data_IF_546142232320
#
_entry.id   IF_546142232320
#
_cell.length_a   1.000
_cell.length_b   1.000
_cell.length_c   1.000
_cell.angle_alpha   90.00
_cell.angle_beta   90.00
_cell.angle_gamma   90.00
#
_symmetry.space_group_name_H-M   'P 1'
#
loop_
_entity.id
_entity.type
_entity.pdbx_description
1 polymer ?
#
# COMPACT_ATOMS: atom_id res chain seq x y z
N UNK A 1 -7.77 15.73 -5.86
CA UNK A 1 -7.63 14.72 -5.25
C UNK A 1 -6.79 13.51 -5.28
N UNK A 2 -5.99 13.32 -3.71
CA UNK A 2 -4.73 12.37 -4.04
C UNK A 2 -5.58 11.00 -3.73
N UNK A 3 -5.12 9.91 -5.15
CA UNK A 3 -5.57 8.62 -5.28
C UNK A 3 -5.09 7.88 -4.41
N UNK A 4 -3.95 8.50 -3.74
CA UNK A 4 -3.21 7.81 -2.93
C UNK A 4 -2.69 8.52 -1.43
N UNK A 5 -1.97 7.55 -0.30
CA UNK A 5 -2.04 8.23 0.96
C UNK A 5 -0.77 7.57 1.62
N UNK A 6 0.17 8.73 1.85
CA UNK A 6 1.64 8.29 2.26
C UNK A 6 2.03 7.27 1.34
N UNK A 7 2.82 5.91 1.96
CA UNK A 7 2.94 4.63 1.45
C UNK A 7 2.57 4.04 0.99
N UNK A 8 1.03 4.21 0.36
CA UNK A 8 0.25 3.41 -0.49
C UNK A 8 0.90 3.62 -1.58
N UNK A 9 1.75 4.03 -2.37
CA UNK A 9 2.17 3.93 -3.63
C UNK A 9 3.32 2.87 -3.87
N UNK A 10 3.61 2.59 -3.08
CA UNK A 10 4.77 1.59 -2.91
C UNK A 10 3.85 0.02 -3.18
N UNK A 11 2.94 -0.36 -3.38
CA UNK A 11 2.19 -0.89 -3.53
C UNK A 11 2.00 -1.43 -4.94
N UNK A 12 2.52 -0.22 -5.61
CA UNK A 12 2.64 -0.43 -7.23
C UNK A 12 3.86 -1.10 -7.79
N UNK A 13 5.19 -0.39 -6.70
CA UNK A 13 6.11 -2.20 -7.29
C UNK A 13 6.19 -3.35 -6.52
N UNK A 14 5.64 -3.52 -5.30
CA UNK A 14 5.80 -4.36 -4.89
C UNK A 14 5.03 -5.23 -5.72
N UNK A 15 3.89 -5.15 -6.28
CA UNK A 15 3.15 -5.70 -7.09
C UNK A 15 3.83 -6.37 -8.41
N UNK A 16 4.24 -5.50 -8.59
CA UNK A 16 5.38 -5.61 -9.81
C UNK A 16 5.94 -6.44 -10.02
N UNK A 17 6.81 -6.35 -8.62
CA UNK A 17 7.70 -7.81 -8.62
C UNK A 17 7.33 -8.77 -9.07
N UNK A 18 6.02 -9.16 -8.05
CA UNK A 18 5.25 -10.54 -8.07
C UNK A 18 4.89 -10.78 -9.41
N UNK A 19 4.69 -9.60 -10.92
CA UNK A 19 4.43 -10.37 -11.72
C UNK A 19 6.03 -10.29 -12.50
N UNK A 20 6.65 -9.52 -12.39
CA UNK A 20 7.58 -9.28 -12.75
C UNK A 20 8.26 -11.06 -13.03
N UNK A 21 8.64 -11.83 -11.44
CA UNK A 21 8.94 -13.20 -11.12
C UNK A 21 7.88 -13.89 -12.10
N UNK A 22 6.39 -13.58 -12.03
CA UNK A 22 5.60 -14.84 -12.84
C UNK A 22 6.21 -14.57 -14.21
N UNK A 23 6.37 -13.73 -15.38
CA UNK A 23 6.68 -13.24 -16.29
C UNK A 23 8.02 -14.24 -16.82
N UNK A 24 8.86 -13.84 -16.17
CA UNK A 24 10.38 -14.75 -16.08
C UNK A 24 10.61 -16.30 -16.10
N UNK A 25 9.89 -16.31 -15.25
CA UNK A 25 9.50 -17.74 -14.80
C UNK A 25 8.76 -18.36 -16.28
N UNK A 26 8.07 -17.83 -16.40
CA UNK A 26 7.05 -18.32 -17.37
C UNK A 26 7.98 -18.10 -18.96
N UNK A 27 8.52 -17.42 -19.41
CA UNK A 27 9.66 -17.04 -20.31
C UNK A 27 10.43 -18.03 -20.42
N UNK A 28 11.62 -18.47 -19.21
CA UNK A 28 12.05 -19.90 -19.04
C UNK A 28 11.52 -20.90 -19.27
N UNK A 29 10.11 -21.07 -18.92
CA UNK A 29 9.73 -22.86 -18.90
C UNK A 29 9.23 -22.39 -20.08
N UNK A 30 8.64 -21.89 -21.29
CA UNK A 30 9.01 -22.12 -22.70
C UNK A 30 9.61 -22.11 -23.34
N UNK A 31 11.01 -21.02 -23.21
CA UNK A 31 12.74 -21.18 -23.72
C UNK A 31 12.71 -23.15 -23.86
N UNK A 32 12.69 -23.24 -22.26
CA UNK A 32 13.08 -24.59 -21.80
C UNK A 32 12.51 -26.12 -22.49
N UNK A 33 11.20 -25.89 -22.38
CA UNK A 33 10.26 -27.37 -22.71
C UNK A 33 9.52 -26.65 -24.58
N UNK A 34 10.01 -25.68 -24.87
CA UNK A 34 9.49 -25.12 -26.10
C UNK A 34 8.16 -25.25 -26.32
N UNK A 35 6.89 -25.95 -25.66
CA UNK A 35 5.65 -25.57 -25.25
C UNK A 35 4.99 -24.02 -24.88
N UNK A 36 4.58 -23.63 -25.59
CA UNK A 36 3.78 -21.84 -25.00
C UNK A 36 2.70 -22.76 -24.29
N UNK A 37 3.44 -22.80 -22.93
CA UNK A 37 2.59 -23.00 -21.44
C UNK A 37 2.30 -21.52 -20.80
N UNK A 38 1.10 -21.32 -21.99
CA UNK A 38 0.31 -20.22 -21.44
C UNK A 38 0.52 -19.17 -20.92
N UNK A 39 1.24 -18.35 -21.32
CA UNK A 39 1.87 -16.82 -20.70
C UNK A 39 0.92 -16.11 -19.67
N UNK A 40 -0.33 -16.60 -20.01
CA UNK A 40 -1.43 -16.35 -18.91
C UNK A 40 -1.23 -17.15 -17.67
N UNK A 41 -0.86 -18.05 -17.45
CA UNK A 41 -0.91 -18.83 -16.44
C UNK A 41 0.25 -18.36 -15.75
N UNK A 42 1.25 -18.38 -16.21
CA UNK A 42 2.16 -18.14 -15.45
C UNK A 42 2.15 -16.23 -14.82
N UNK A 43 1.43 -15.54 -15.86
CA UNK A 43 0.71 -14.34 -15.27
C UNK A 43 -0.08 -14.08 -13.97
N UNK A 44 -1.10 -15.06 -13.90
CA UNK A 44 -1.76 -15.40 -12.90
C UNK A 44 -0.54 -15.64 -11.18
N UNK A 45 0.25 -16.73 -11.79
CA UNK A 45 0.96 -17.14 -10.99
C UNK A 45 2.01 -15.91 -10.31
N UNK A 46 2.33 -15.45 -11.15
CA UNK A 46 3.40 -13.55 -10.72
C UNK A 46 2.11 -13.08 -10.08
N UNK A 47 0.44 -12.39 -10.20
CA UNK A 47 -0.08 -11.80 -9.87
C UNK A 47 -0.56 -12.52 -7.86
N UNK A 48 -0.33 -14.03 -8.03
CA UNK A 48 -0.66 -14.72 -6.68
C UNK A 48 0.08 -14.04 -6.29
N UNK A 49 1.86 -14.35 -6.40
CA UNK A 49 3.10 -13.76 -5.52
C UNK A 49 3.18 -12.61 -5.44
N UNK A 50 2.23 -11.59 -5.78
CA UNK A 50 2.38 -10.30 -5.63
C UNK A 50 1.59 -9.90 -4.56
N UNK A 51 0.47 -10.79 -4.65
CA UNK A 51 -0.26 -10.56 -3.38
C UNK A 51 0.42 -11.18 -2.13
N UNK A 52 1.16 -12.06 -2.33
CA UNK A 52 2.19 -12.36 -0.92
C UNK A 52 3.15 -11.28 -0.56
N UNK A 53 3.26 -10.75 -1.50
CA UNK A 53 4.32 -9.61 -1.62
C UNK A 53 3.62 -8.79 -0.94
N UNK A 54 2.64 -8.21 -1.40
CA UNK A 54 1.92 -7.05 -0.80
C UNK A 54 1.78 -7.62 0.96
N UNK A 55 1.08 -8.50 0.99
CA UNK A 55 0.92 -9.60 2.39
C UNK A 55 2.41 -8.99 3.35
N UNK A 56 3.34 -9.22 3.03
CA UNK A 56 4.66 -9.31 3.50
C UNK A 56 4.77 -7.72 4.02
N UNK A 57 4.61 -6.92 2.74
CA UNK A 57 5.20 -5.29 3.11
C UNK A 57 3.74 -4.91 3.41
N UNK A 58 2.70 -5.34 4.02
CA UNK A 58 1.61 -5.04 5.02
C UNK A 58 2.04 -5.47 6.28
N UNK A 59 2.52 -6.65 6.49
CA UNK A 59 2.98 -6.92 7.89
C UNK A 59 3.96 -6.60 8.73
N UNK A 60 5.12 -6.16 7.42
CA UNK A 60 6.42 -6.04 8.13
C UNK A 60 6.87 -4.27 7.74
N UNK A 61 6.60 -4.24 6.74
CA UNK A 61 7.13 -2.68 6.19
C UNK A 61 6.41 -1.57 6.77
N UNK A 62 4.83 -1.69 6.46
CA UNK A 62 4.20 -0.73 7.00
C UNK A 62 4.10 -0.33 8.10
N UNK A 63 4.34 -0.89 9.36
CA UNK A 63 4.27 -1.09 10.44
C UNK A 63 5.57 -0.02 11.35
N UNK A 64 6.84 0.12 10.38
CA UNK A 64 7.57 0.39 10.36
C UNK A 64 7.37 2.46 9.56
N UNK A 65 6.77 1.98 8.51
CA UNK A 65 6.56 3.26 7.78
C UNK A 65 5.31 4.47 8.61
N UNK A 66 4.44 3.37 9.15
CA UNK A 66 3.37 4.10 9.93
C UNK A 66 3.30 4.11 11.13
N UNK A 67 4.92 4.68 11.57
CA UNK A 67 4.86 5.10 12.98
C UNK A 67 3.93 5.98 13.56
N UNK A 68 3.41 5.84 14.94
CA UNK A 68 2.36 6.70 15.40
C UNK A 68 3.28 7.94 15.49
N UNK A 69 1.86 9.14 15.52
CA UNK A 69 2.49 10.23 15.71
C UNK A 69 1.52 10.90 15.95
N UNK A 70 1.53 12.38 16.87
CA UNK A 70 0.82 12.71 17.99
C UNK A 70 -0.03 13.81 16.56
N UNK A 71 -0.98 13.67 17.22
CA UNK A 71 -2.03 14.54 16.19
C UNK A 71 -1.40 16.10 16.85
N UNK A 72 -2.03 17.14 15.74
CA UNK A 72 -1.64 18.28 16.04
C UNK A 72 -3.09 19.25 16.00
N UNK A 73 -3.34 20.23 16.61
CA UNK A 73 -4.18 20.82 16.69
C UNK A 73 -4.28 22.86 16.47
N UNK A 74 -4.81 23.64 15.34
CA UNK A 74 -4.40 24.93 15.49
C UNK A 74 -4.84 25.50 17.00
N UNK A 75 -4.68 26.01 17.65
CA UNK A 75 -4.96 26.50 18.98
C UNK A 75 -5.11 27.99 18.42
N UNK A 76 -6.35 28.93 19.05
CA UNK A 76 -5.73 30.14 18.94
C UNK A 76 -4.83 30.98 19.75
N UNK A 77 -4.03 31.65 19.51
CA UNK A 77 -3.25 32.11 20.37
C UNK A 77 -3.97 33.10 21.05
N UNK A 78 -4.00 33.24 22.58
CA UNK A 78 -4.65 34.45 23.63
C UNK A 78 -4.52 35.71 23.24
N UNK A 79 -2.99 36.13 22.63
CA UNK A 79 -2.40 37.30 22.66
C UNK A 79 -1.45 37.07 21.04
N UNK A 80 -1.63 37.75 20.20
CA UNK A 80 -1.04 37.39 18.44
C UNK A 80 0.48 37.92 19.15
N UNK A 81 0.91 37.27 18.12
CA UNK A 81 2.73 37.10 18.58
C UNK A 81 3.18 37.76 17.53
N UNK A 82 3.74 38.98 17.23
CA UNK A 82 4.46 39.21 16.14
C UNK A 82 5.80 39.09 15.98
N UNK A 83 6.20 38.20 15.59
CA UNK A 83 7.66 37.54 14.63
C UNK A 83 8.31 38.55 14.51
N UNK A 84 9.93 38.60 14.48
CA UNK A 84 10.90 39.56 14.14
C UNK A 84 10.76 40.06 12.53
N UNK A 85 10.19 39.27 11.84
CA UNK A 85 10.05 39.49 10.16
C UNK A 85 8.59 40.25 10.27
N UNK A 86 8.03 40.83 11.13
CA UNK A 86 6.59 41.18 11.18
C UNK A 86 5.52 40.95 11.05
N UNK A 87 5.74 39.39 10.75
CA UNK A 87 4.08 38.28 10.14
C UNK A 87 3.38 38.43 11.87
N UNK A 88 2.63 38.38 11.97
CA UNK A 88 1.35 38.14 13.11
C UNK A 88 1.03 36.38 12.47
N UNK A 89 1.45 35.80 14.33
CA UNK A 89 0.68 34.79 13.97
C UNK A 89 -0.31 34.53 15.41
N UNK A 90 -1.69 34.52 14.86
CA UNK A 90 -2.73 34.10 15.27
C UNK A 90 -2.91 32.73 16.07
N UNK A 91 -2.38 31.61 15.31
CA UNK A 91 -2.59 30.24 15.36
C UNK A 91 -1.37 29.49 15.65
N UNK A 92 -1.27 28.77 16.62
CA UNK A 92 -0.25 27.73 17.69
C UNK A 92 -0.52 26.60 17.10
N UNK A 93 0.29 25.45 16.44
CA UNK A 93 0.57 23.92 16.52
C UNK A 93 0.36 23.20 18.06
N UNK A 94 -0.13 23.01 18.74
CA UNK A 94 -0.38 22.28 20.30
C UNK A 94 -0.99 20.85 19.86
N UNK A 95 -0.11 19.91 20.04
CA UNK A 95 -0.05 18.58 20.60
C UNK A 95 -1.80 18.52 21.08
N UNK A 96 -2.96 17.30 20.44
CA UNK A 96 -4.18 17.38 20.92
C UNK A 96 -4.01 16.44 21.84
N UNK A 97 -4.58 16.79 23.02
CA UNK A 97 -4.35 16.52 24.73
C UNK A 97 -6.54 15.91 24.83
N UNK A 98 -6.00 15.08 25.23
CA UNK A 98 -7.35 14.17 25.60
C UNK A 98 -8.30 14.67 26.42
N UNK A 99 -8.92 15.68 26.49
CA UNK A 99 -10.08 15.95 27.69
C UNK A 99 -9.89 15.51 29.27
N UNK A 100 -10.17 14.02 29.08
CA UNK A 100 -10.57 13.51 30.56
C UNK A 100 -9.39 12.94 30.97
N UNK A 101 -8.60 12.97 30.21
CA UNK A 101 -6.77 12.17 30.63
C UNK A 101 -6.03 12.89 30.91
N UNK A 102 -6.01 14.37 29.91
CA UNK A 102 -4.31 14.93 29.95
C UNK A 102 -3.66 14.32 29.15
N UNK A 103 -4.04 13.49 28.69
CA UNK A 103 -2.78 12.73 27.68
C UNK A 103 -2.97 12.97 26.24
N UNK A 104 -1.48 13.23 25.67
CA UNK A 104 -1.50 12.99 24.16
C UNK A 104 -2.02 12.06 23.24
N UNK A 105 -3.06 12.62 22.41
CA UNK A 105 -4.02 11.91 21.58
C UNK A 105 -2.15 11.26 20.17
N UNK A 106 -2.54 10.41 20.68
CA UNK A 106 -1.26 9.37 19.32
C UNK A 106 -2.23 8.97 18.39
N UNK A 107 -2.15 9.19 17.35
CA UNK A 107 -2.81 8.83 15.85
C UNK A 107 -1.87 7.64 15.40
N UNK A 108 -2.09 6.35 14.88
CA UNK A 108 -1.79 5.54 13.81
C UNK A 108 -2.16 6.21 12.35
N UNK A 109 -1.67 6.74 11.13
CA UNK A 109 -1.78 6.86 10.23
C UNK A 109 -2.01 5.52 9.26
N UNK A 110 -3.21 5.56 8.57
CA UNK A 110 -3.16 4.26 7.85
C UNK A 110 -2.94 5.02 6.36
N UNK A 111 -1.72 3.74 5.58
CA UNK A 111 -1.39 4.17 4.12
C UNK A 111 -2.58 3.02 3.57
N UNK A 112 -3.11 3.91 1.96
CA UNK A 112 -3.77 3.68 1.28
C UNK A 112 -3.89 4.14 0.05
N UNK A 113 -4.39 3.27 -1.21
CA UNK A 113 -4.43 3.34 -2.75
C UNK A 113 -5.43 3.33 -3.09
N UNK A 114 -5.93 4.20 -4.04
CA UNK A 114 -7.34 4.60 -4.21
C UNK A 114 -8.47 3.93 -3.48
N UNK A 115 -7.83 4.99 -2.23
CA UNK A 115 -9.21 4.80 -0.85
C UNK A 115 -9.03 3.66 -0.24
N UNK A 116 -8.94 2.49 -0.66
CA UNK A 116 -8.37 1.52 0.05
C UNK A 116 -7.42 1.12 0.85
N UNK A 117 -7.09 0.89 2.34
CA UNK A 117 -6.25 0.46 3.01
C UNK A 117 -5.01 -0.55 2.42
N UNK A 118 -4.23 -0.27 2.70
CA UNK A 118 -2.79 -1.74 2.07
C UNK A 118 -3.28 -2.70 2.55
N UNK A 119 -4.10 -2.91 3.75
CA UNK A 119 -4.22 -4.50 4.31
C UNK A 119 -5.34 -5.16 3.50
N UNK A 120 -5.81 -4.38 2.73
CA UNK A 120 -7.20 -5.11 1.79
C UNK A 120 -6.58 -5.70 0.45
N UNK A 121 -5.30 -5.20 -0.39
CA UNK A 121 -4.85 -5.09 -1.59
C UNK A 121 -4.19 -6.70 -1.69
N UNK A 122 -3.72 -7.39 -0.71
CA UNK A 122 -3.14 -8.76 -0.66
C UNK A 122 -4.68 -9.77 -1.21
N UNK A 123 -5.64 -9.55 -0.61
CA UNK A 123 -6.86 -10.09 -0.97
C UNK A 123 -7.21 -9.91 -2.31
N UNK A 124 -7.10 -9.01 -3.06
CA UNK A 124 -7.81 -8.44 -4.26
C UNK A 124 -6.60 -8.82 -5.69
N UNK A 125 -5.25 -8.86 -5.01
CA UNK A 125 -4.42 -9.16 -6.11
C UNK A 125 -4.15 -10.39 -6.13
N UNK A 126 -4.32 -11.01 -4.86
CA UNK A 126 -4.19 -12.78 -5.06
C UNK A 126 -5.24 -13.14 -5.58
N UNK A 127 -6.42 -12.24 -4.90
CA UNK A 127 -7.92 -13.06 -5.98
C UNK A 127 -7.95 -13.09 -8.04
N UNK A 128 -7.69 -11.75 -7.49
CA UNK A 128 -7.75 -11.53 -9.33
C UNK A 128 -5.99 -12.55 -10.02
N UNK A 129 -5.17 -12.74 -9.13
CA UNK A 129 -3.98 -14.13 -9.90
C UNK A 129 -4.80 -15.53 -10.05
N UNK A 130 -4.99 -15.87 -9.05
CA UNK A 130 -6.12 -17.01 -9.20
C UNK A 130 -6.79 -17.19 -9.80
N UNK A 131 -7.81 -16.45 -10.34
CA UNK A 131 -9.15 -16.16 -11.63
C UNK A 131 -7.93 -16.45 -12.81
N UNK A 132 -7.12 -15.39 -12.67
CA UNK A 132 -6.26 -15.78 -13.84
C UNK A 132 -5.41 -16.80 -14.16
N UNK A 133 -5.05 -17.47 -13.36
CA UNK A 133 -4.32 -18.93 -13.27
C UNK A 133 -5.58 -20.04 -13.19
N UNK A 134 -6.83 -19.80 -12.52
CA UNK A 134 -7.97 -21.19 -12.81
C UNK A 134 -8.03 -20.79 -14.39
N UNK A 135 -8.40 -19.76 -14.97
CA UNK A 135 -9.18 -19.52 -16.24
C UNK A 135 -8.31 -19.81 -17.40
N UNK A 136 -6.73 -19.40 -16.94
CA UNK A 136 -5.68 -20.27 -17.75
C UNK A 136 -5.40 -21.75 -18.34
N UNK A 137 -5.42 -22.34 -16.66
CA UNK A 137 -5.53 -24.12 -16.34
C UNK A 137 -6.79 -24.41 -16.94
N UNK A 138 -8.05 -24.05 -17.22
CA UNK A 138 -9.31 -24.57 -17.73
C UNK A 138 -9.19 -24.51 -19.39
N UNK A 139 -8.37 -23.11 -19.33
CA UNK A 139 -8.41 -23.41 -20.87
C UNK A 139 -7.01 -24.31 -21.64
N UNK A 140 -5.92 -24.68 -20.61
CA UNK A 140 -5.22 -25.68 -21.26
C UNK A 140 -5.45 -27.12 -21.07
N UNK A 141 -6.87 -27.46 -19.95
CA UNK A 141 -7.58 -28.61 -19.99
C UNK A 141 -8.40 -29.10 -21.32
N UNK A 142 -9.16 -27.98 -22.19
CA UNK A 142 -10.25 -27.88 -22.54
C UNK A 142 -9.99 -27.60 -23.71
N UNK A 143 -8.73 -26.88 -24.45
CA UNK A 143 -8.33 -26.63 -25.93
C UNK A 143 -7.23 -27.62 -25.98
#
# INVERSE_FOLDING_TARGET
>A
MLIWSRWGILLLPVVGLGISIGVIVGAITDAVTGASVGGSLFLGVGLVLGGVFVWLFDRYALPHLDRPRQQLVLQPLAQPYVHPNGVRQTHQQVPLVDQRTGQPVWVRPTSSLFFVPVRYWPYVVAGIGLVVTISSAVRLLVG
#
